data_IF_490341807493
#
_entry.id   IF_490341807493
#
_cell.length_a   1.000
_cell.length_b   1.000
_cell.length_c   1.000
_cell.angle_alpha   90.00
_cell.angle_beta   90.00
_cell.angle_gamma   90.00
#
_symmetry.space_group_name_H-M   'P 1'
#
loop_
_entity.id
_entity.type
_entity.pdbx_description
1 polymer ?
#
# COMPACT_ATOMS: atom_id res chain seq x y z
N UNK A 1 3.51 4.71 -32.14
CA UNK A 1 3.18 3.90 -31.57
C UNK A 1 2.49 3.90 -30.31
N UNK A 2 1.27 3.61 -30.31
CA UNK A 2 0.43 3.78 -28.84
C UNK A 2 0.89 2.49 -28.21
N UNK A 3 1.20 3.12 -26.62
CA UNK A 3 1.65 2.04 -25.83
C UNK A 3 0.16 1.54 -25.95
N UNK A 4 -0.17 -0.25 -25.43
CA UNK A 4 -1.36 -0.67 -25.24
C UNK A 4 -1.61 -0.32 -23.99
N UNK A 5 -2.28 -0.09 -23.22
CA UNK A 5 -2.45 0.04 -21.75
C UNK A 5 -2.75 -1.36 -21.02
N UNK A 6 -2.00 -1.03 -19.93
CA UNK A 6 -2.06 -2.86 -19.75
C UNK A 6 -3.37 -2.68 -18.56
N UNK A 7 -4.07 -3.57 -18.93
CA UNK A 7 -5.79 -3.83 -18.22
C UNK A 7 -5.25 -5.02 -16.99
N UNK A 8 -5.16 -4.66 -15.94
CA UNK A 8 -5.33 -5.58 -15.08
C UNK A 8 -6.98 -6.44 -14.88
N UNK A 9 -7.00 -7.31 -14.80
CA UNK A 9 -8.40 -8.20 -14.77
C UNK A 9 -8.86 -7.97 -13.10
N UNK A 10 -7.97 -8.38 -12.03
CA UNK A 10 -7.90 -8.26 -10.77
C UNK A 10 -8.86 -7.23 -10.32
N UNK A 11 -9.25 -5.70 -10.67
CA UNK A 11 -9.79 -4.96 -10.44
C UNK A 11 -11.01 -4.84 -11.64
N UNK A 12 -12.27 -4.72 -11.00
CA UNK A 12 -13.60 -4.61 -11.22
C UNK A 12 -13.90 -4.55 -12.43
N UNK A 13 -14.49 -4.59 -13.42
CA UNK A 13 -15.07 -4.41 -14.81
C UNK A 13 -16.59 -3.70 -14.78
N UNK A 14 -16.55 -2.57 -14.18
CA UNK A 14 -18.10 -2.47 -13.73
C UNK A 14 -18.27 -0.85 -13.72
N UNK A 15 -17.55 0.02 -14.42
CA UNK A 15 -17.60 1.49 -14.71
C UNK A 15 -17.58 2.51 -13.82
N UNK A 16 -17.10 1.58 -12.60
CA UNK A 16 -16.66 2.58 -11.49
C UNK A 16 -15.29 2.77 -11.24
N UNK A 17 -14.75 4.26 -10.95
CA UNK A 17 -13.61 4.48 -10.56
C UNK A 17 -13.26 3.76 -9.13
N UNK A 18 -12.07 2.76 -8.94
CA UNK A 18 -11.24 2.45 -7.58
C UNK A 18 -10.23 3.06 -7.35
N UNK A 19 -10.41 3.47 -6.14
CA UNK A 19 -8.87 3.81 -5.53
C UNK A 19 -8.27 2.14 -4.37
N UNK A 20 -7.34 2.24 -4.51
CA UNK A 20 -6.33 1.61 -3.45
C UNK A 20 -6.09 1.73 -2.83
N UNK A 21 -6.79 1.14 -1.45
CA UNK A 21 -6.58 2.20 0.00
C UNK A 21 -5.15 1.47 0.72
N UNK A 22 -4.67 0.33 0.49
CA UNK A 22 -3.52 -0.48 0.72
C UNK A 22 -3.49 -1.23 1.01
N UNK A 23 -1.91 -1.54 0.97
CA UNK A 23 -1.48 -3.00 0.44
C UNK A 23 -1.10 -3.89 1.63
N UNK A 24 -1.38 -5.10 2.02
CA UNK A 24 -0.78 -6.15 2.81
C UNK A 24 -0.93 -7.47 2.57
N UNK A 25 -0.22 -8.35 3.39
CA UNK A 25 -0.29 -9.54 3.98
C UNK A 25 -0.09 -10.43 2.29
N UNK A 26 1.26 -10.95 2.06
CA UNK A 26 1.91 -11.44 1.63
C UNK A 26 1.64 -12.71 1.62
N UNK A 27 0.99 -13.72 0.77
CA UNK A 27 0.52 -15.18 0.94
C UNK A 27 0.80 -15.69 -0.54
N UNK A 28 1.04 -17.05 -0.16
CA UNK A 28 1.20 -18.40 -0.98
C UNK A 28 0.05 -18.01 -2.05
N UNK A 29 0.36 -18.10 -3.41
CA UNK A 29 -0.18 -18.60 -4.60
C UNK A 29 -0.61 -19.93 -4.96
N UNK A 30 -1.68 -20.94 -4.51
CA UNK A 30 -1.85 -21.91 -5.04
C UNK A 30 -2.17 -22.18 -6.33
N UNK A 31 -2.40 -21.35 -7.42
CA UNK A 31 -2.59 -21.04 -8.44
C UNK A 31 -1.42 -21.16 -9.10
N UNK A 32 -0.63 -20.25 -8.74
CA UNK A 32 0.78 -20.05 -9.32
C UNK A 32 1.85 -20.16 -8.32
N UNK A 33 2.24 -21.25 -7.80
CA UNK A 33 3.13 -21.33 -6.31
C UNK A 33 4.69 -20.74 -6.72
N UNK A 34 4.95 -20.25 -8.00
CA UNK A 34 6.31 -19.55 -8.38
C UNK A 34 6.00 -18.38 -8.11
N UNK A 35 4.90 -17.70 -7.86
CA UNK A 35 4.57 -16.29 -7.95
C UNK A 35 3.50 -16.26 -6.57
N UNK A 36 4.17 -15.92 -5.69
CA UNK A 36 3.47 -15.18 -4.28
C UNK A 36 2.21 -14.04 -4.58
N UNK A 37 1.27 -13.65 -3.73
CA UNK A 37 0.66 -12.73 -3.91
C UNK A 37 0.12 -11.65 -2.48
N UNK A 38 0.06 -10.13 -2.67
CA UNK A 38 -0.37 -9.14 -2.08
C UNK A 38 -1.75 -9.10 -1.93
N UNK A 39 -2.19 -8.81 -0.97
CA UNK A 39 -3.63 -8.24 -0.74
C UNK A 39 -3.69 -6.74 -1.02
N UNK A 40 -4.45 -6.42 -2.10
CA UNK A 40 -4.82 -4.99 -2.30
C UNK A 40 -6.10 -4.83 -1.59
N UNK A 41 -6.43 -3.43 -0.97
CA UNK A 41 -7.47 -3.05 -0.38
C UNK A 41 -8.29 -2.22 -1.40
N UNK A 42 -8.88 -2.21 -2.16
CA UNK A 42 -9.52 -1.26 -3.08
C UNK A 42 -11.11 -0.82 -2.66
N UNK A 43 -11.10 0.25 -3.00
CA UNK A 43 -12.57 0.99 -2.72
C UNK A 43 -13.31 1.72 -3.53
N UNK A 44 -14.12 1.58 -3.97
CA UNK A 44 -14.85 2.61 -5.33
C UNK A 44 -15.42 4.52 -4.48
N UNK A 45 -15.08 4.99 -5.42
CA UNK A 45 -15.38 6.71 -4.91
C UNK A 45 -17.16 6.36 -4.72
N UNK A 46 -17.47 7.17 -4.00
CA UNK A 46 -19.07 7.09 -3.61
C UNK A 46 -19.45 7.75 -5.26
N UNK A 47 -20.51 8.14 -5.37
CA UNK A 47 -21.62 8.57 -6.58
C UNK A 47 -21.18 10.09 -6.55
N UNK A 48 -21.01 10.84 -5.95
CA UNK A 48 -21.04 12.27 -5.76
C UNK A 48 -19.12 12.51 -6.31
N UNK A 49 -18.36 12.27 -5.57
CA UNK A 49 -17.09 11.84 -5.91
C UNK A 49 -16.76 11.42 -7.68
N UNK A 50 -17.39 10.33 -7.91
CA UNK A 50 -17.26 9.71 -9.41
C UNK A 50 -17.37 10.59 -10.24
N UNK A 51 -18.73 11.66 -9.77
CA UNK A 51 -19.38 12.33 -11.03
C UNK A 51 -18.64 13.46 -10.59
N UNK A 52 -18.08 14.40 -9.76
CA UNK A 52 -17.19 15.41 -9.56
C UNK A 52 -15.94 14.90 -10.84
N UNK A 53 -15.55 13.78 -10.72
CA UNK A 53 -14.08 13.31 -11.32
C UNK A 53 -14.21 13.62 -12.70
N UNK A 54 -15.38 12.71 -13.47
CA UNK A 54 -15.55 12.83 -14.78
C UNK A 54 -16.52 13.98 -15.19
N UNK A 55 -16.98 14.94 -15.25
CA UNK A 55 -17.24 16.58 -15.11
C UNK A 55 -16.08 17.32 -15.20
N UNK A 56 -15.05 16.32 -14.89
CA UNK A 56 -14.12 17.41 -14.63
C UNK A 56 -14.43 18.62 -14.01
N UNK A 57 -15.10 18.90 -12.78
CA UNK A 57 -15.18 19.89 -11.97
C UNK A 57 -14.57 20.14 -10.87
N UNK A 58 -13.90 18.92 -10.29
CA UNK A 58 -12.52 18.61 -9.32
C UNK A 58 -12.10 19.79 -9.28
N UNK A 59 -11.55 20.02 -7.98
CA UNK A 59 -10.38 21.60 -7.56
C UNK A 59 -9.48 20.86 -8.47
N UNK A 60 -8.88 22.24 -9.80
CA UNK A 60 -7.57 21.01 -10.42
C UNK A 60 -6.46 21.36 -8.81
N UNK A 61 -6.51 21.71 -7.96
CA UNK A 61 -5.39 21.34 -6.91
C UNK A 61 -5.76 20.39 -6.10
N UNK A 62 -7.02 19.72 -5.78
CA UNK A 62 -7.13 18.49 -5.46
C UNK A 62 -6.12 17.71 -5.68
N UNK A 63 -5.22 17.44 -4.56
CA UNK A 63 -4.24 16.86 -4.70
C UNK A 63 -4.74 15.62 -4.34
N UNK A 64 -5.25 15.07 -3.64
CA UNK A 64 -5.77 13.75 -2.90
C UNK A 64 -7.30 13.84 -2.76
N UNK A 65 -7.71 12.47 -3.16
CA UNK A 65 -8.67 12.17 -2.26
C UNK A 65 -8.25 10.99 -1.26
N UNK A 66 -9.29 11.24 -0.28
CA UNK A 66 -9.65 10.98 0.97
C UNK A 66 -10.67 9.50 1.42
N UNK A 67 -10.65 9.61 2.65
CA UNK A 67 -11.39 8.16 3.73
C UNK A 67 -13.17 8.68 2.92
N UNK A 68 -13.56 10.12 2.73
CA UNK A 68 -14.63 10.51 2.57
C UNK A 68 -15.22 10.33 1.17
N UNK A 69 -14.78 10.10 0.55
CA UNK A 69 -14.54 9.92 -1.11
C UNK A 69 -14.69 8.55 -1.38
N UNK A 70 -14.90 7.39 -0.75
CA UNK A 70 -14.97 6.46 -0.97
C UNK A 70 -16.34 5.71 0.00
N UNK A 71 -16.98 4.86 -1.39
CA UNK A 71 -17.92 4.38 -0.36
C UNK A 71 -17.25 3.02 0.13
N UNK A 72 -16.76 3.04 1.45
CA UNK A 72 -15.98 2.01 2.19
C UNK A 72 -17.17 0.64 2.39
N UNK A 73 -18.41 0.70 2.37
CA UNK A 73 -18.97 -0.41 2.37
C UNK A 73 -19.44 -1.33 1.30
N UNK A 74 -18.51 -1.13 0.35
CA UNK A 74 -18.26 -1.93 -0.61
C UNK A 74 -16.68 -2.38 -1.43
N UNK A 75 -15.84 -1.61 -0.61
CA UNK A 75 -14.60 -1.98 -0.36
C UNK A 75 -14.50 -3.41 -0.27
N UNK A 76 -13.21 -4.19 -0.92
CA UNK A 76 -13.05 -5.84 -1.40
C UNK A 76 -11.80 -5.76 -1.61
N UNK A 77 -11.20 -6.88 -0.75
CA UNK A 77 -9.66 -7.37 -1.06
C UNK A 77 -9.67 -8.05 -2.55
N UNK A 78 -8.27 -7.68 -3.14
CA UNK A 78 -8.21 -8.11 -4.67
C UNK A 78 -6.34 -8.96 -4.77
N UNK A 79 -6.50 -9.92 -5.18
CA UNK A 79 -5.56 -10.19 -4.84
C UNK A 79 -4.16 -9.74 -6.17
N UNK A 80 -2.87 -9.66 -5.81
CA UNK A 80 -2.07 -8.88 -6.80
C UNK A 80 -0.91 -10.24 -6.85
N UNK A 81 -0.06 -10.41 -8.29
CA UNK A 81 0.80 -11.21 -8.45
C UNK A 81 1.99 -10.00 -8.12
N UNK A 82 2.63 -10.79 -6.87
CA UNK A 82 4.10 -9.39 -6.55
C UNK A 82 4.96 -9.04 -7.45
N UNK A 83 5.35 -9.81 -8.85
CA UNK A 83 5.79 -9.18 -10.12
C UNK A 83 5.06 -8.06 -10.57
N UNK A 84 3.82 -7.48 -10.22
CA UNK A 84 2.98 -6.69 -10.72
C UNK A 84 2.85 -5.52 -9.57
N UNK A 85 3.12 -5.54 -8.57
CA UNK A 85 3.83 -4.52 -7.21
C UNK A 85 4.08 -2.97 -7.57
N UNK A 86 5.08 -2.95 -8.68
CA UNK A 86 5.61 -1.51 -9.05
C UNK A 86 4.26 -1.10 -9.65
N UNK A 87 3.13 -2.13 -10.18
CA UNK A 87 2.11 -1.20 -11.33
C UNK A 87 0.77 -0.93 -9.96
N UNK A 88 1.03 -1.01 -8.63
CA UNK A 88 0.20 -0.87 -7.52
C UNK A 88 0.57 -0.01 -6.90
N UNK A 89 0.09 1.34 -6.58
CA UNK A 89 0.27 2.15 -5.61
C UNK A 89 -0.98 2.63 -4.96
N UNK A 90 -0.69 2.76 -3.52
CA UNK A 90 -1.63 3.51 -1.91
C UNK A 90 -2.28 4.72 -3.12
N UNK A 91 -3.18 4.96 -2.91
CA UNK A 91 -3.86 6.11 -3.72
C UNK A 91 -3.81 6.36 -5.30
N UNK A 92 -3.58 5.16 -5.90
CA UNK A 92 -3.95 4.92 -8.10
C UNK A 92 -5.30 4.58 -7.80
N UNK A 93 -6.06 5.40 -8.89
CA UNK A 93 -7.19 5.71 -9.38
C UNK A 93 -7.26 4.20 -10.87
N UNK A 94 -8.12 3.33 -10.58
CA UNK A 94 -8.23 2.55 -11.76
C UNK A 94 -9.62 2.17 -12.11
N UNK A 95 -9.80 2.22 -13.44
CA UNK A 95 -11.27 1.93 -13.87
C UNK A 95 -11.27 0.69 -15.19
N UNK A 96 -12.26 -0.39 -14.57
CA UNK A 96 -12.11 -1.25 -15.62
C UNK A 96 -10.85 -1.48 -15.98
N UNK A 97 -10.07 -2.11 -14.78
CA UNK A 97 -8.68 -2.43 -15.15
C UNK A 97 -7.68 -1.65 -15.58
N UNK A 98 -8.24 -0.62 -16.29
CA UNK A 98 -7.30 0.45 -16.47
C UNK A 98 -6.72 1.66 -15.36
N UNK A 99 -5.28 1.78 -15.41
CA UNK A 99 -5.07 2.60 -14.78
C UNK A 99 -5.39 4.39 -15.41
N UNK A 100 -6.02 4.75 -14.41
CA UNK A 100 -6.81 5.92 -14.61
C UNK A 100 -5.68 7.23 -14.57
N UNK A 101 -5.77 7.39 -12.87
CA UNK A 101 -4.77 8.08 -12.54
C UNK A 101 -3.74 7.37 -11.28
N UNK A 102 -2.18 7.29 -11.43
CA UNK A 102 -1.50 7.07 -10.32
C UNK A 102 -1.31 7.98 -8.97
N UNK A 103 -1.74 9.01 -8.75
CA UNK A 103 -1.54 10.31 -8.02
C UNK A 103 -0.98 9.48 -6.72
N UNK A 104 0.23 9.65 -6.69
CA UNK A 104 1.24 9.08 -5.55
C UNK A 104 1.91 10.09 -4.74
N UNK A 105 1.18 11.09 -4.37
CA UNK A 105 2.00 11.58 -3.30
C UNK A 105 2.05 13.05 -4.13
N UNK A 106 3.07 14.46 -3.15
CA UNK A 106 3.56 15.13 -3.88
C UNK A 106 5.55 14.63 -3.54
N UNK A 107 6.10 14.59 -5.22
CA UNK A 107 7.56 13.67 -4.96
C UNK A 107 8.17 14.90 -4.23
N UNK A 108 9.02 14.46 -3.07
CA UNK A 108 9.46 15.74 -2.26
C UNK A 108 11.59 14.82 -2.07
N UNK A 109 12.00 15.72 -1.10
CA UNK A 109 13.48 15.18 -1.56
C UNK A 109 13.51 15.60 -0.01
N UNK A 110 14.21 14.11 0.94
CA UNK A 110 14.66 14.52 2.41
C UNK A 110 16.28 13.92 2.14
N UNK A 111 16.93 14.67 3.04
CA UNK A 111 18.53 13.81 3.62
C UNK A 111 17.84 13.36 5.10
N UNK A 112 17.82 11.68 4.96
CA UNK A 112 17.64 10.88 6.32
C UNK A 112 18.80 10.43 6.23
N UNK A 113 19.10 10.19 7.40
CA UNK A 113 19.78 9.32 8.06
C UNK A 113 18.86 8.18 8.95
N UNK A 114 19.36 7.40 7.99
CA UNK A 114 19.04 5.54 7.90
C UNK A 114 20.21 4.88 9.11
N UNK A 115 19.72 4.71 10.33
CA UNK A 115 20.74 3.83 10.68
C UNK A 115 19.75 3.51 12.46
N UNK A 116 20.30 2.42 13.15
CA UNK A 116 19.80 1.53 14.14
C UNK A 116 18.97 2.88 15.28
N UNK A 117 19.46 3.85 15.00
CA UNK A 117 19.23 5.07 16.31
C UNK A 117 17.88 6.32 15.94
N UNK A 118 17.98 5.95 14.26
CA UNK A 118 17.31 6.61 13.57
C UNK A 118 15.71 5.68 13.01
N UNK A 119 15.95 4.14 13.23
CA UNK A 119 14.83 3.88 12.31
C UNK A 119 14.33 2.84 13.15
N UNK A 120 12.84 2.78 13.78
CA UNK A 120 11.97 2.31 14.63
C UNK A 120 10.92 1.10 13.80
N UNK A 121 10.88 -0.07 14.70
CA UNK A 121 9.66 -0.97 13.92
C UNK A 121 8.77 -0.85 14.48
N UNK A 122 7.61 -0.86 14.09
CA UNK A 122 6.55 -0.63 15.13
C UNK A 122 4.93 -1.24 14.16
N UNK A 123 3.95 -1.97 14.56
CA UNK A 123 3.23 -2.44 13.89
C UNK A 123 2.26 -0.78 13.24
N UNK A 124 1.78 -0.98 11.86
CA UNK A 124 1.18 0.17 11.15
C UNK A 124 -0.27 1.02 11.95
N UNK A 125 -0.45 0.58 13.37
CA UNK A 125 -1.46 0.74 14.64
C UNK A 125 -0.36 1.44 15.77
N UNK A 126 0.78 1.76 15.34
CA UNK A 126 1.57 2.23 16.91
C UNK A 126 0.57 3.54 17.19
N UNK A 127 0.56 3.43 18.78
CA UNK A 127 0.52 4.92 19.45
C UNK A 127 1.51 5.60 20.13
N UNK A 128 1.47 6.31 20.54
CA UNK A 128 2.65 6.93 20.89
C UNK A 128 2.06 8.24 22.38
N UNK A 129 2.36 8.39 23.16
CA UNK A 129 2.31 9.20 24.22
C UNK A 129 3.26 10.49 24.04
N UNK A 130 1.81 12.10 24.28
CA UNK A 130 2.45 12.98 23.86
C UNK A 130 1.49 13.69 25.10
N UNK A 131 1.97 14.67 26.13
CA UNK A 131 1.42 15.20 27.21
C UNK A 131 0.03 14.85 27.85
N UNK A 132 0.57 13.47 28.08
CA UNK A 132 -0.33 12.81 28.36
C UNK A 132 -1.62 11.93 27.94
N UNK A 133 -1.44 12.52 26.53
CA UNK A 133 -2.34 12.29 25.41
C UNK A 133 -1.75 10.71 24.85
N UNK A 134 -2.61 9.83 24.57
CA UNK A 134 -2.48 9.22 22.99
C UNK A 134 -2.88 9.22 21.48
N UNK A 135 -1.55 9.18 20.68
CA UNK A 135 -1.76 10.11 19.13
C UNK A 135 -1.81 8.61 18.71
N UNK A 136 -1.88 8.09 17.55
CA UNK A 136 -1.66 7.01 16.41
C UNK A 136 -0.58 7.91 15.82
N UNK A 137 0.84 7.32 15.09
CA UNK A 137 1.67 7.79 14.40
C UNK A 137 1.06 7.94 12.90
N UNK A 138 0.11 7.05 12.77
CA UNK A 138 -0.44 6.82 11.64
C UNK A 138 -1.81 7.59 11.23
N UNK A 139 -1.89 8.44 10.22
CA UNK A 139 -2.88 9.75 10.39
C UNK A 139 -4.29 9.49 9.60
N UNK A 140 -4.95 8.78 10.97
CA UNK A 140 -6.10 8.11 10.48
C UNK A 140 -7.23 8.85 9.37
N UNK A 141 -7.72 8.53 8.70
CA UNK A 141 -8.76 9.35 7.93
C UNK A 141 -8.27 9.72 6.28
N UNK A 142 -7.17 9.56 5.81
CA UNK A 142 -6.76 9.48 4.82
C UNK A 142 -6.70 8.48 3.75
N UNK A 143 -6.86 7.03 4.62
CA UNK A 143 -7.05 6.08 3.92
C UNK A 143 -7.74 5.19 5.01
N UNK A 144 -8.96 3.98 4.07
CA UNK A 144 -8.93 3.00 4.63
C UNK A 144 -8.17 1.70 5.11
N UNK A 145 -8.26 1.29 6.25
CA UNK A 145 -7.29 0.16 6.83
C UNK A 145 -8.22 -0.94 7.31
N UNK A 146 -8.21 -1.56 6.77
CA UNK A 146 -9.13 -3.44 7.07
C UNK A 146 -7.78 -4.11 8.35
N UNK A 147 -8.58 -4.62 9.44
CA UNK A 147 -8.12 -4.47 10.69
C UNK A 147 -6.57 -5.53 10.55
N UNK A 148 -6.42 -6.27 9.43
CA UNK A 148 -5.58 -6.95 9.14
C UNK A 148 -4.14 -6.44 8.66
N UNK A 149 -4.64 -5.22 7.74
CA UNK A 149 -4.02 -4.23 7.10
C UNK A 149 -3.15 -3.06 8.69
N UNK A 150 -3.95 -2.66 9.96
CA UNK A 150 -3.13 -2.56 10.99
C UNK A 150 -1.92 -3.21 11.61
N UNK A 151 -1.80 -4.30 11.77
CA UNK A 151 -0.57 -5.12 12.42
C UNK A 151 0.64 -4.99 11.27
N UNK A 152 0.67 -4.93 10.19
CA UNK A 152 1.77 -5.09 9.45
C UNK A 152 3.11 -4.22 10.36
N UNK A 153 3.80 -4.71 9.63
CA UNK A 153 5.26 -4.19 10.09
C UNK A 153 5.69 -3.07 9.58
N UNK A 154 5.85 -1.84 9.95
CA UNK A 154 6.33 -0.68 9.47
C UNK A 154 7.59 -0.22 9.60
N UNK A 155 8.28 -0.03 9.20
CA UNK A 155 9.54 1.32 9.59
C UNK A 155 9.28 2.40 9.66
N UNK A 156 9.44 2.59 10.84
CA UNK A 156 8.75 4.60 11.10
C UNK A 156 10.50 4.92 11.07
N UNK A 157 10.78 5.97 10.24
CA UNK A 157 11.93 6.58 9.68
C UNK A 157 11.92 8.65 10.45
N UNK A 158 12.59 8.73 11.68
CA UNK A 158 12.49 9.80 12.00
C UNK A 158 13.05 10.93 11.02
N UNK A 159 12.73 12.54 10.99
CA UNK A 159 13.39 13.29 10.36
C UNK A 159 13.34 14.70 11.30
N UNK A 160 13.94 14.88 11.25
CA UNK A 160 13.83 16.02 12.48
C UNK A 160 13.48 15.30 14.08
N UNK A 161 12.60 16.62 14.44
CA UNK A 161 12.56 16.13 15.74
C UNK A 161 10.95 15.09 15.91
N UNK A 162 10.57 14.54 14.77
CA UNK A 162 9.41 13.85 14.48
C UNK A 162 9.37 11.97 14.22
N UNK A 163 10.12 11.32 15.43
CA UNK A 163 10.38 9.71 15.27
C UNK A 163 9.27 9.25 14.54
N UNK A 164 8.34 9.53 14.02
CA UNK A 164 7.39 8.84 13.21
C UNK A 164 7.18 9.66 11.97
N UNK A 165 8.19 10.33 11.22
CA UNK A 165 7.76 11.22 10.47
C UNK A 165 7.25 10.47 8.83
N UNK A 166 7.92 9.39 8.53
CA UNK A 166 7.53 8.63 7.81
C UNK A 166 7.27 7.03 8.57
N UNK A 167 6.64 6.55 7.34
CA UNK A 167 5.86 5.37 7.80
C UNK A 167 6.32 4.72 6.72
N UNK A 168 6.65 3.88 6.85
CA UNK A 168 6.94 2.32 5.58
C UNK A 168 6.84 1.18 5.80
N UNK A 169 5.62 0.89 5.16
CA UNK A 169 5.44 -0.72 5.32
C UNK A 169 6.31 -1.44 4.95
N UNK A 170 6.66 -2.65 5.64
CA UNK A 170 7.96 -3.79 5.31
C UNK A 170 7.90 -4.08 4.28
N UNK A 171 6.99 -4.51 3.68
CA UNK A 171 6.62 -5.46 2.37
C UNK A 171 7.08 -4.23 1.06
N UNK A 172 7.31 -2.79 1.31
CA UNK A 172 7.62 -2.13 0.67
C UNK A 172 9.24 -2.30 0.32
N UNK A 173 10.08 -2.27 1.91
CA UNK A 173 11.23 -2.52 2.02
C UNK A 173 12.06 -4.01 1.19
N UNK A 174 10.91 -5.00 1.64
CA UNK A 174 11.33 -5.91 1.10
C UNK A 174 11.02 -6.28 -0.93
N UNK A 175 10.08 -5.96 -0.97
CA UNK A 175 10.22 -5.16 -3.08
C UNK A 175 10.81 -4.71 -3.12
N UNK A 176 11.88 -3.60 -2.75
CA UNK A 176 13.17 -2.55 -3.23
C UNK A 176 13.89 -3.52 -2.79
N UNK A 177 14.01 -4.36 -1.93
CA UNK A 177 15.31 -5.64 -1.77
C UNK A 177 15.52 -6.60 -2.98
N UNK A 178 13.82 -6.94 -2.62
CA UNK A 178 14.04 -8.47 -3.50
C UNK A 178 13.93 -7.85 -5.02
N UNK A 179 13.66 -6.92 -5.94
CA UNK A 179 13.93 -6.55 -6.93
C UNK A 179 15.39 -6.16 -7.59
N UNK A 180 16.06 -6.44 -6.47
CA UNK A 180 17.86 -6.62 -7.01
C UNK A 180 18.37 -8.15 -6.80
N UNK A 181 17.48 -8.93 -6.47
CA UNK A 181 18.29 -10.12 -5.91
C UNK A 181 16.86 -11.32 -6.05
N UNK A 182 16.81 -12.27 -7.55
CA UNK A 182 15.81 -12.83 -7.67
C UNK A 182 15.67 -14.67 -6.99
N UNK A 183 16.87 -14.79 -6.74
CA UNK A 183 16.44 -16.17 -5.64
C UNK A 183 16.63 -15.39 -4.03
N UNK A 184 17.07 -14.91 -3.41
CA UNK A 184 16.13 -14.26 -2.45
C UNK A 184 14.67 -13.80 -2.12
N UNK A 185 14.72 -13.23 -3.36
CA UNK A 185 13.14 -12.86 -3.56
C UNK A 185 12.41 -13.90 -3.80
N UNK A 186 12.49 -14.84 -4.13
CA UNK A 186 11.65 -16.36 -4.69
C UNK A 186 11.30 -17.04 -3.25
N UNK A 187 12.66 -17.00 -2.59
CA UNK A 187 13.14 -17.56 -1.34
C UNK A 187 12.10 -17.26 0.34
N UNK A 188 12.05 -15.68 -0.02
CA UNK A 188 11.16 -14.83 0.92
C UNK A 188 9.55 -15.36 0.34
N UNK A 189 9.27 -15.14 -1.15
CA UNK A 189 7.96 -15.09 -1.07
C UNK A 189 7.35 -16.57 -1.18
N UNK A 190 8.05 -17.54 -1.51
CA UNK A 190 7.66 -19.24 -1.43
C UNK A 190 8.10 -19.82 0.11
N UNK A 191 8.80 -18.83 0.67
CA UNK A 191 8.67 -19.72 2.14
C UNK A 191 9.91 -20.56 2.54
N UNK A 192 10.95 -20.89 1.00
CA UNK A 192 12.00 -21.64 1.19
C UNK A 192 13.27 -21.30 1.78
N UNK A 193 12.98 -20.23 2.53
CA UNK A 193 13.94 -19.60 3.49
C UNK A 193 13.58 -20.63 5.04
N UNK A 194 14.24 -21.92 4.70
CA UNK A 194 14.48 -22.67 6.50
C UNK A 194 15.00 -21.96 7.18
N UNK A 195 14.62 -21.39 7.94
CA UNK A 195 15.46 -20.79 9.34
C UNK A 195 15.55 -22.13 10.50
N UNK A 196 16.90 -22.55 9.48
CA UNK A 196 17.72 -23.29 10.91
C UNK A 196 17.64 -22.73 12.28
N UNK A 197 16.79 -22.15 13.07
CA UNK A 197 16.79 -22.23 14.49
C UNK A 197 15.87 -23.82 14.72
N UNK A 198 16.62 -24.49 15.17
CA UNK A 198 16.19 -25.36 15.99
C UNK A 198 15.23 -25.56 17.02
N UNK A 199 14.58 -25.37 17.44
CA UNK A 199 13.58 -25.52 18.05
C UNK A 199 13.48 -27.15 18.48
N UNK A 200 14.21 -27.13 19.77
CA UNK A 200 14.19 -28.62 20.16
C UNK A 200 13.06 -28.29 21.11
N UNK A 201 11.76 -29.78 21.09
CA UNK A 201 10.87 -29.91 21.62
C UNK A 201 11.50 -30.30 22.89
#
# INVERSE_FOLDING_TARGET
MSAELLKLSYFPDDGRIWRVEWVYDIQYNLAVPSESVFVALIAPFTIDTQKEYESGAHDKNRQFYMVGDIDKSQALEILVGVGQSPLIDIGSLWKNGLLINSNVGTKETFDLVIDDAHVQYHPGYHKYELNNEEFYAFPYGKQLMEKKGRVVNCAYVQYKDDPYHFIIPAHVLINFYLCTSTSLAHAVYDGSIINERTTKI
#
